data_IF_950343875339
#
_entry.id   IF_950343875339
#
_cell.length_a   1.000
_cell.length_b   1.000
_cell.length_c   1.000
_cell.angle_alpha   90.00
_cell.angle_beta   90.00
_cell.angle_gamma   90.00
#
_symmetry.space_group_name_H-M   'P 1'
#
loop_
_entity.id
_entity.type
_entity.pdbx_description
1 polymer ?
#
# COMPACT_ATOMS: atom_id res chain seq x y z
N UNK A 1 30.90 -69.74 -45.61
CA UNK A 1 29.06 -69.16 -45.54
C UNK A 1 28.53 -69.50 -44.56
N UNK A 2 28.23 -68.56 -43.51
CA UNK A 2 27.90 -67.04 -44.18
C UNK A 2 27.77 -66.11 -43.14
N UNK A 3 28.44 -64.80 -42.91
CA UNK A 3 28.54 -63.76 -41.92
C UNK A 3 26.25 -63.46 -41.27
N UNK A 4 26.82 -63.08 -40.09
CA UNK A 4 26.00 -61.47 -39.36
C UNK A 4 25.96 -61.40 -37.85
N UNK A 5 26.67 -60.48 -37.92
CA UNK A 5 26.85 -59.11 -37.90
C UNK A 5 25.24 -58.64 -37.29
N UNK A 6 24.96 -58.70 -36.05
CA UNK A 6 24.12 -57.63 -35.43
C UNK A 6 23.84 -57.34 -33.82
N UNK A 7 25.37 -56.49 -33.70
CA UNK A 7 24.64 -55.35 -32.66
C UNK A 7 24.25 -55.26 -31.36
N UNK A 8 25.07 -54.56 -30.46
CA UNK A 8 24.55 -54.47 -29.37
C UNK A 8 23.62 -53.09 -29.46
N UNK A 9 21.96 -53.33 -29.41
CA UNK A 9 22.33 -51.34 -28.41
C UNK A 9 21.70 -51.24 -27.05
N UNK A 10 22.25 -50.47 -26.11
CA UNK A 10 21.92 -49.25 -25.45
C UNK A 10 21.21 -49.78 -24.27
N UNK A 11 21.92 -50.33 -23.12
CA UNK A 11 21.39 -49.77 -21.55
C UNK A 11 21.76 -48.15 -21.47
N UNK A 12 20.94 -47.15 -22.14
CA UNK A 12 20.70 -45.84 -21.90
C UNK A 12 19.43 -45.01 -21.68
N UNK A 13 18.42 -45.75 -21.67
CA UNK A 13 17.32 -45.62 -21.54
C UNK A 13 16.36 -45.26 -20.05
N UNK A 14 16.83 -45.82 -19.27
CA UNK A 14 15.90 -45.97 -18.12
C UNK A 14 16.62 -44.71 -17.13
N UNK A 15 17.90 -44.05 -17.39
CA UNK A 15 18.33 -43.08 -16.63
C UNK A 15 17.83 -41.87 -17.10
N UNK A 16 17.47 -41.53 -18.64
CA UNK A 16 16.49 -41.07 -19.41
C UNK A 16 15.27 -40.74 -18.58
N UNK A 17 13.74 -41.44 -18.31
CA UNK A 17 13.10 -41.53 -18.17
C UNK A 17 12.92 -41.03 -16.46
N UNK A 18 14.00 -41.76 -15.86
CA UNK A 18 14.27 -41.22 -14.72
C UNK A 18 14.20 -39.21 -13.94
N UNK A 19 14.94 -39.10 -15.24
CA UNK A 19 15.36 -37.93 -15.30
C UNK A 19 14.19 -36.68 -15.94
N UNK A 20 13.48 -37.17 -16.92
CA UNK A 20 12.51 -36.46 -17.30
C UNK A 20 11.30 -36.48 -16.65
N UNK A 21 11.54 -37.65 -15.84
CA UNK A 21 9.60 -37.98 -14.31
C UNK A 21 10.62 -37.07 -13.30
N UNK A 22 11.57 -36.95 -13.21
CA UNK A 22 12.18 -36.13 -11.83
C UNK A 22 12.05 -34.55 -12.32
N UNK A 23 12.49 -34.02 -13.58
CA UNK A 23 12.21 -32.64 -13.78
C UNK A 23 10.69 -32.31 -14.23
N UNK A 24 9.56 -33.24 -14.35
CA UNK A 24 8.40 -33.25 -14.37
C UNK A 24 8.19 -33.07 -13.13
N UNK A 25 8.41 -33.68 -12.39
CA UNK A 25 7.61 -33.63 -10.86
C UNK A 25 8.11 -32.40 -10.27
N UNK A 26 9.62 -31.72 -10.40
CA UNK A 26 10.14 -30.45 -9.48
C UNK A 26 9.37 -29.21 -10.81
N UNK A 27 9.03 -29.51 -12.32
CA UNK A 27 7.82 -28.36 -12.04
C UNK A 27 6.83 -28.73 -11.72
N UNK A 28 6.11 -29.67 -11.25
CA UNK A 28 4.90 -29.50 -10.92
C UNK A 28 4.63 -28.85 -9.66
N UNK A 29 5.77 -29.16 -8.33
CA UNK A 29 6.26 -28.87 -7.13
C UNK A 29 6.07 -27.13 -7.63
N UNK A 30 6.65 -26.31 -8.54
CA UNK A 30 7.14 -25.05 -8.65
C UNK A 30 5.85 -24.69 -9.27
N UNK A 31 4.73 -25.40 -10.05
CA UNK A 31 3.85 -24.55 -10.51
C UNK A 31 2.54 -24.67 -9.36
N UNK A 32 2.78 -25.66 -8.36
CA UNK A 32 1.50 -25.36 -7.28
C UNK A 32 1.91 -24.56 -6.62
N UNK A 33 3.27 -24.52 -6.36
CA UNK A 33 3.76 -23.31 -5.11
C UNK A 33 3.30 -21.78 -5.96
N UNK A 34 3.59 -21.85 -7.22
CA UNK A 34 3.04 -20.26 -8.44
C UNK A 34 1.53 -20.17 -7.82
N UNK A 35 0.69 -21.49 -8.02
CA UNK A 35 -0.71 -21.43 -7.94
C UNK A 35 -0.91 -21.32 -6.83
N UNK A 36 -0.58 -21.49 -5.80
CA UNK A 36 -1.24 -21.14 -4.33
C UNK A 36 -0.47 -19.90 -3.91
N UNK A 37 0.54 -19.15 -4.30
CA UNK A 37 0.83 -18.32 -4.08
C UNK A 37 0.11 -16.74 -4.67
N UNK A 38 -0.23 -17.10 -6.12
CA UNK A 38 -1.37 -16.52 -6.70
C UNK A 38 -2.38 -16.26 -6.24
N UNK A 39 -3.29 -17.45 -5.00
CA UNK A 39 -4.31 -17.34 -5.28
C UNK A 39 -4.79 -16.57 -3.53
N UNK A 40 -3.52 -16.78 -2.51
CA UNK A 40 -3.11 -16.18 -1.22
C UNK A 40 -2.90 -14.36 -1.93
N UNK A 41 -2.81 -14.00 -2.61
CA UNK A 41 -2.66 -12.50 -3.25
C UNK A 41 -3.90 -11.74 -3.03
N UNK A 42 -4.73 -12.64 -3.71
CA UNK A 42 -6.56 -12.04 -3.36
C UNK A 42 -6.97 -11.88 -2.13
N UNK A 43 -6.60 -12.76 -1.38
CA UNK A 43 -7.24 -12.80 0.23
C UNK A 43 -6.55 -11.46 0.74
N UNK A 44 -5.07 -11.39 0.62
CA UNK A 44 -4.43 -10.24 1.72
C UNK A 44 -4.66 -8.95 0.65
N UNK A 45 -4.58 -8.49 -0.01
CA UNK A 45 -5.09 -7.17 -0.55
C UNK A 45 -6.92 -7.41 -0.25
N UNK A 46 -7.77 -7.51 -0.39
CA UNK A 46 -9.44 -7.23 0.55
C UNK A 46 -8.84 -6.98 2.28
N UNK A 47 -8.31 -7.89 2.83
CA UNK A 47 -7.86 -7.37 4.43
C UNK A 47 -6.95 -5.92 4.53
N UNK A 48 -6.30 -6.10 3.98
CA UNK A 48 -5.51 -4.79 3.58
C UNK A 48 -6.38 -3.60 3.52
N UNK A 49 -6.78 -3.65 2.39
CA UNK A 49 -7.93 -2.43 2.30
C UNK A 49 -8.71 -2.59 2.93
N UNK A 50 -9.64 -3.37 3.52
CA UNK A 50 -10.39 -3.29 5.24
C UNK A 50 -10.02 -2.63 5.82
N UNK A 51 -8.37 -2.89 6.75
CA UNK A 51 -8.03 -2.37 7.76
C UNK A 51 -7.59 -0.56 6.85
N UNK A 52 -7.30 -0.87 6.11
CA UNK A 52 -6.93 0.91 5.66
C UNK A 52 -8.44 1.88 5.73
N UNK A 53 -9.25 1.39 5.41
CA UNK A 53 -10.20 1.80 5.55
C UNK A 53 -10.89 1.93 7.02
N UNK A 54 -10.66 1.38 7.73
CA UNK A 54 -11.25 1.51 9.00
C UNK A 54 -10.21 2.62 9.79
N UNK A 55 -9.05 2.80 9.57
CA UNK A 55 -8.08 3.51 10.32
C UNK A 55 -8.37 4.63 9.76
N UNK A 56 -8.31 4.76 8.19
CA UNK A 56 -9.10 6.21 7.54
C UNK A 56 -10.39 7.05 8.15
N UNK A 57 -11.37 6.04 8.10
CA UNK A 57 -12.58 6.21 9.01
C UNK A 57 -12.53 6.62 10.37
N UNK A 58 -11.70 5.97 11.54
CA UNK A 58 -11.62 6.23 12.65
C UNK A 58 -11.02 7.53 12.86
N UNK A 59 -9.50 8.08 11.78
CA UNK A 59 -9.14 9.14 11.68
C UNK A 59 -10.10 10.42 11.40
N UNK A 60 -10.69 10.34 10.55
CA UNK A 60 -11.95 11.18 9.85
C UNK A 60 -12.64 11.45 11.10
N UNK A 61 -13.37 10.46 11.78
CA UNK A 61 -14.18 10.45 12.85
C UNK A 61 -13.24 11.54 13.84
N UNK A 62 -12.49 11.51 14.35
CA UNK A 62 -11.55 12.48 15.17
C UNK A 62 -12.03 13.99 14.79
N UNK A 63 -11.87 14.17 13.83
CA UNK A 63 -12.46 15.87 13.40
C UNK A 63 -13.62 16.14 13.90
N UNK A 64 -13.88 17.24 14.26
CA UNK A 64 -14.84 17.75 14.66
C UNK A 64 -15.20 18.89 13.30
N UNK A 65 -16.33 18.16 12.37
CA UNK A 65 -16.84 18.77 11.19
C UNK A 65 -17.48 20.09 11.19
N UNK A 66 -17.81 21.25 12.82
CA UNK A 66 -17.90 22.08 13.22
C UNK A 66 -17.21 23.31 13.30
N UNK A 67 -15.58 22.33 14.01
CA UNK A 67 -14.67 23.43 14.04
C UNK A 67 -14.10 23.00 12.56
N UNK A 68 -13.85 22.75 11.90
CA UNK A 68 -13.49 22.30 10.28
C UNK A 68 -14.37 23.56 9.45
N UNK A 69 -15.75 23.96 9.51
CA UNK A 69 -16.20 24.60 8.96
C UNK A 69 -15.94 26.07 9.28
N UNK A 70 -15.25 26.39 10.33
CA UNK A 70 -14.77 27.69 11.25
C UNK A 70 -13.38 27.63 10.34
N UNK A 71 -12.78 27.27 10.08
CA UNK A 71 -11.65 27.54 9.01
C UNK A 71 -11.63 27.76 7.91
N UNK A 72 -10.90 28.95 7.57
CA UNK A 72 -10.68 29.42 5.92
C UNK A 72 -9.75 28.93 4.80
N UNK A 73 -9.12 27.99 5.79
CA UNK A 73 -8.04 27.17 4.47
C UNK A 73 -6.96 28.22 4.51
N UNK A 74 -6.91 28.88 5.44
CA UNK A 74 -5.69 30.32 4.66
C UNK A 74 -4.70 30.62 5.60
N UNK A 75 -3.42 31.67 5.79
CA UNK A 75 -2.63 31.47 6.44
C UNK A 75 -3.19 32.01 8.10
N UNK A 76 -4.19 32.55 8.02
CA UNK A 76 -4.88 33.10 9.06
C UNK A 76 -5.67 32.57 10.01
N UNK A 77 -5.53 30.98 9.66
CA UNK A 77 -6.29 29.36 10.73
C UNK A 77 -4.95 29.97 11.42
N UNK A 78 -3.48 29.79 11.22
CA UNK A 78 -2.29 29.27 12.18
C UNK A 78 -2.82 30.09 13.23
N UNK A 79 -2.76 29.33 14.35
CA UNK A 79 -3.04 29.92 15.79
C UNK A 79 -4.10 30.04 16.57
N UNK A 80 -5.13 29.40 15.81
CA UNK A 80 -6.68 30.04 15.40
C UNK A 80 -6.75 28.51 16.68
N UNK A 81 -7.83 28.92 17.78
CA UNK A 81 -8.11 28.02 18.55
C UNK A 81 -8.91 26.35 17.65
N UNK A 82 -9.57 26.43 16.51
CA UNK A 82 -10.18 25.57 16.10
C UNK A 82 -8.97 25.08 15.21
N UNK A 83 -8.31 25.99 15.03
CA UNK A 83 -6.89 25.02 13.77
C UNK A 83 -6.11 24.30 15.50
N UNK A 84 -5.42 24.49 16.30
CA UNK A 84 -5.30 23.81 17.04
C UNK A 84 -5.88 22.45 18.03
N UNK A 85 -7.25 22.68 17.92
CA UNK A 85 -8.49 21.92 18.32
C UNK A 85 -7.70 20.60 17.57
N UNK A 86 -7.71 20.82 16.09
CA UNK A 86 -7.95 20.17 15.11
C UNK A 86 -6.80 19.43 14.62
N UNK A 87 -5.60 20.07 14.84
CA UNK A 87 -4.04 19.71 14.55
C UNK A 87 -4.06 18.53 16.14
N UNK A 88 -4.38 18.99 17.30
CA UNK A 88 -4.18 18.05 18.44
C UNK A 88 -4.83 16.48 18.10
N UNK A 89 -6.30 16.79 17.46
CA UNK A 89 -7.09 15.16 17.20
C UNK A 89 -6.15 14.44 15.93
N UNK A 90 -5.74 15.16 15.12
CA UNK A 90 -5.10 14.96 13.68
C UNK A 90 -3.77 14.04 14.75
N UNK A 91 -2.89 14.44 15.18
CA UNK A 91 -1.86 14.22 16.40
C UNK A 91 -2.57 13.14 16.98
N UNK A 92 -2.91 12.91 18.06
CA UNK A 92 -3.45 11.56 18.82
C UNK A 92 -4.11 10.14 17.64
N UNK A 93 -4.97 10.95 16.75
CA UNK A 93 -5.39 9.91 15.57
C UNK A 93 -4.19 9.34 15.04
N UNK A 94 -2.91 9.87 14.67
CA UNK A 94 -2.12 9.06 14.08
C UNK A 94 -0.63 8.53 15.02
N UNK A 95 -1.55 8.31 16.61
CA UNK A 95 -0.64 7.50 16.82
C UNK A 95 -0.99 5.80 16.62
N UNK A 96 -2.42 5.52 16.23
CA UNK A 96 -2.85 4.77 15.75
C UNK A 96 -2.88 3.86 14.81
N UNK A 97 -2.00 4.92 13.56
CA UNK A 97 -1.74 4.38 12.26
C UNK A 97 -0.53 4.58 12.12
N UNK A 98 0.00 3.65 11.24
CA UNK A 98 1.28 3.23 10.44
C UNK A 98 1.20 4.35 8.94
N UNK A 99 1.23 5.58 9.99
CA UNK A 99 1.33 6.70 8.32
C UNK A 99 2.65 7.69 8.80
N UNK A 100 3.16 8.14 7.58
CA UNK A 100 4.33 9.35 7.42
C UNK A 100 3.79 10.62 8.40
N UNK A 101 2.56 11.16 8.04
CA UNK A 101 1.77 12.03 8.35
C UNK A 101 0.14 12.24 8.02
N UNK A 102 -0.49 13.24 8.56
CA UNK A 102 -1.99 13.10 8.14
C UNK A 102 -1.79 14.74 8.09
N UNK A 103 -2.92 15.30 7.12
CA UNK A 103 -2.67 16.54 6.88
C UNK A 103 -4.84 16.86 6.36
N UNK A 104 -5.46 17.57 6.14
CA UNK A 104 -6.79 18.11 5.81
C UNK A 104 -6.50 18.58 4.83
N UNK A 105 -7.34 18.70 3.56
CA UNK A 105 -7.31 19.49 2.33
C UNK A 105 -9.21 19.93 2.63
N UNK A 106 -9.51 21.42 2.10
CA UNK A 106 -11.01 21.93 2.18
C UNK A 106 -10.65 21.92 0.57
N UNK A 107 -11.51 22.23 -0.57
CA UNK A 107 -11.90 23.29 -1.49
C UNK A 107 -12.41 24.24 -1.54
N UNK A 108 -11.68 25.37 -1.36
CA UNK A 108 -11.85 26.90 -1.44
C UNK A 108 -11.63 27.55 -2.95
N UNK A 109 -12.36 28.40 -3.44
CA UNK A 109 -12.22 28.82 -4.69
C UNK A 109 -11.87 28.15 -5.63
N UNK A 110 -12.07 26.92 -5.88
CA UNK A 110 -11.82 25.84 -7.11
C UNK A 110 -10.86 25.09 -6.85
N UNK A 111 -9.73 25.40 -5.53
CA UNK A 111 -8.53 25.04 -5.58
C UNK A 111 -8.89 24.22 -4.26
N UNK A 112 -7.69 22.60 -3.97
CA UNK A 112 -7.36 22.21 -2.90
C UNK A 112 -6.49 22.95 -2.07
N UNK A 113 -7.07 22.95 -0.97
CA UNK A 113 -6.11 23.71 -0.06
C UNK A 113 -5.54 23.01 1.49
N UNK A 114 -4.45 23.17 1.60
CA UNK A 114 -3.70 22.68 3.04
C UNK A 114 -4.52 23.30 4.49
N UNK A 115 -5.08 22.75 5.22
CA UNK A 115 -5.59 22.88 6.83
C UNK A 115 -5.06 22.76 7.71
N UNK A 116 -4.93 22.57 8.91
CA UNK A 116 -3.81 21.48 10.06
C UNK A 116 -3.68 20.22 9.60
N UNK A 117 -2.47 20.30 10.00
CA UNK A 117 -1.57 18.32 9.84
C UNK A 117 -0.60 18.37 10.52
N UNK A 118 -0.38 16.97 10.89
CA UNK A 118 0.55 16.40 11.84
C UNK A 118 2.23 16.67 12.02
N UNK A 119 2.34 17.27 10.83
CA UNK A 119 4.00 17.27 10.20
C UNK A 119 4.37 18.69 11.05
N UNK A 120 5.77 18.58 11.85
CA UNK A 120 6.15 19.63 12.81
C UNK A 120 6.48 20.99 11.46
N UNK A 121 6.42 21.70 12.07
CA UNK A 121 7.04 22.99 10.95
C UNK A 121 8.36 23.65 10.78
N UNK A 122 9.34 21.94 11.18
CA UNK A 122 10.72 21.65 10.72
C UNK A 122 10.68 20.72 9.57
N UNK A 123 9.81 20.20 9.54
CA UNK A 123 9.50 18.98 8.47
C UNK A 123 9.70 19.72 7.08
N UNK A 124 10.31 19.05 5.91
CA UNK A 124 10.27 19.73 4.73
C UNK A 124 8.83 19.19 4.35
N UNK A 125 8.16 18.55 4.62
CA UNK A 125 6.96 18.58 4.23
C UNK A 125 5.77 18.64 4.62
N UNK A 126 6.01 19.74 5.69
CA UNK A 126 4.97 20.53 6.36
C UNK A 126 4.90 21.81 5.55
N UNK A 127 3.26 21.66 4.91
CA UNK A 127 2.28 22.59 4.38
C UNK A 127 1.50 23.75 5.58
N UNK A 128 2.19 24.68 5.07
CA UNK A 128 1.56 25.66 5.91
C UNK A 128 -0.09 25.99 5.30
N UNK A 129 -1.19 26.13 7.02
CA UNK A 129 -2.15 26.40 6.10
C UNK A 129 -2.98 27.18 5.08
N UNK A 130 -3.27 27.02 3.95
CA UNK A 130 -3.45 27.44 2.95
C UNK A 130 -3.02 27.44 1.18
N UNK A 131 -1.96 26.90 1.89
CA UNK A 131 -1.32 26.26 0.68
C UNK A 131 -1.50 25.48 -0.35
N UNK A 132 -1.72 25.93 -1.70
CA UNK A 132 -2.62 24.92 -2.25
C UNK A 132 -1.90 23.63 -2.72
N UNK A 133 -2.72 22.95 -2.54
CA UNK A 133 -2.04 21.51 -3.20
C UNK A 133 -2.21 21.35 -4.57
N UNK A 134 -1.26 20.51 -5.08
CA UNK A 134 -1.14 20.77 -6.48
C UNK A 134 -0.92 19.28 -7.46
N UNK A 135 -0.71 18.38 -6.79
CA UNK A 135 -0.51 16.89 -7.12
C UNK A 135 -0.52 15.91 -5.79
N UNK A 136 -0.97 14.88 -5.89
CA UNK A 136 -0.37 13.40 -4.85
C UNK A 136 0.90 13.22 -5.39
N UNK A 137 1.55 12.64 -4.65
CA UNK A 137 3.03 11.56 -5.27
C UNK A 137 2.33 10.68 -6.15
N UNK A 138 3.15 10.16 -6.99
CA UNK A 138 2.77 9.33 -8.32
C UNK A 138 2.97 7.87 -7.23
#
# INVERSE_FOLDING_TARGET
MDREHSAAPTAKSSTFWGRLLFLVGLGAVVGIGLWTAHLQRQAYQTELQETLIRQVVSVAGSVDPYLAQRLQFSPVDKGSPAFEVIRERLLEASQGVVCRGIYTLALREGQLRFGPETYREDDPMASPPGTRYEQPPE
#
